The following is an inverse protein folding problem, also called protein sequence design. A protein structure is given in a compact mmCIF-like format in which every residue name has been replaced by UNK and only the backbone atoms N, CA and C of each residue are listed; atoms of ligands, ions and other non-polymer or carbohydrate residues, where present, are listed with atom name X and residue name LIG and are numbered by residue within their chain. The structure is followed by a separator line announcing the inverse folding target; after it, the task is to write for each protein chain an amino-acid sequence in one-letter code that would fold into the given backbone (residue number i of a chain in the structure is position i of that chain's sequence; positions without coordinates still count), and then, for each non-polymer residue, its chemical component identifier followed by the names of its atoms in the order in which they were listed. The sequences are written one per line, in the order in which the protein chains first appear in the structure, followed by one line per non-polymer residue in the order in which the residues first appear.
data_IF_121438380487
#
_entry.id   IF_121438380487
#
_cell.length_a   1.000
_cell.length_b   1.000
_cell.length_c   1.000
_cell.angle_alpha   90.00
_cell.angle_beta   90.00
_cell.angle_gamma   90.00
#
_symmetry.space_group_name_H-M   'P 1'
#
loop_
_entity.id
_entity.type
_entity.pdbx_description
1 polymer ?
#
# COMPACT_ATOMS: atom_id res chain seq x y z
N UNK A 1 4.71 -19.04 -7.87
CA UNK A 1 6.37 -17.99 -7.56
C UNK A 1 5.77 -17.66 -8.88
N UNK A 2 5.46 -15.86 -8.42
CA UNK A 2 5.47 -14.50 -9.45
C UNK A 2 6.91 -14.50 -9.48
N UNK A 3 7.43 -14.61 -10.79
CA UNK A 3 8.90 -14.19 -11.77
C UNK A 3 9.51 -12.72 -10.54
N UNK A 4 10.65 -13.26 -9.91
CA UNK A 4 10.93 -11.58 -9.82
C UNK A 4 11.41 -10.70 -10.99
N UNK A 5 10.81 -9.82 -11.11
CA UNK A 5 11.50 -8.29 -11.80
C UNK A 5 12.18 -7.96 -11.62
N UNK A 6 14.41 -8.20 -11.74
CA UNK A 6 14.96 -7.50 -11.73
C UNK A 6 14.99 -5.46 -11.97
N UNK A 7 15.62 -5.24 -11.43
CA UNK A 7 15.39 -3.71 -11.79
C UNK A 7 15.75 -3.13 -13.46
N UNK A 8 17.08 -4.21 -13.64
CA UNK A 8 17.55 -4.12 -14.98
C UNK A 8 16.70 -4.57 -16.02
N UNK A 9 15.63 -5.62 -15.96
CA UNK A 9 14.46 -5.80 -17.31
C UNK A 9 13.45 -4.83 -17.21
N UNK A 10 12.98 -4.28 -15.59
CA UNK A 10 12.14 -3.23 -15.68
C UNK A 10 12.72 -1.62 -16.36
N UNK A 11 14.08 -1.43 -16.25
CA UNK A 11 14.35 -0.66 -17.62
C UNK A 11 14.35 -0.65 -18.44
N UNK A 12 14.69 -1.85 -19.16
CA UNK A 12 14.47 -2.46 -20.53
C UNK A 12 13.12 -2.40 -21.15
N UNK A 13 12.40 -2.62 -20.15
CA UNK A 13 10.70 -2.52 -20.67
C UNK A 13 10.66 -1.23 -20.81
N UNK A 14 10.78 0.11 -19.99
CA UNK A 14 10.71 1.32 -19.98
C UNK A 14 11.55 1.78 -21.37
N UNK A 15 12.93 1.60 -21.28
CA UNK A 15 13.06 1.73 -23.02
C UNK A 15 12.33 1.31 -24.06
N UNK A 16 12.00 -0.21 -24.14
CA UNK A 16 11.19 -0.46 -25.22
C UNK A 16 9.79 0.31 -25.15
N UNK A 17 9.04 0.69 -24.34
CA UNK A 17 8.17 2.01 -24.37
C UNK A 17 8.25 3.20 -24.52
N UNK A 18 9.25 3.40 -24.65
CA UNK A 18 9.78 4.64 -25.00
C UNK A 18 9.84 4.61 -26.66
N UNK A 19 10.25 3.86 -26.98
CA UNK A 19 10.89 3.47 -28.47
C UNK A 19 9.25 3.37 -29.25
N UNK A 20 8.75 2.70 -28.59
CA UNK A 20 7.54 2.40 -28.92
C UNK A 20 6.05 3.92 -29.01
N UNK A 21 6.41 4.59 -28.43
CA UNK A 21 5.66 6.12 -27.59
C UNK A 21 6.28 6.50 -28.78
N UNK A 22 7.51 6.59 -29.02
CA UNK A 22 7.74 7.98 -29.87
C UNK A 22 7.37 7.28 -31.50
N UNK A 23 7.61 6.03 -32.00
CA UNK A 23 6.76 5.72 -32.84
C UNK A 23 5.49 6.08 -33.33
N UNK A 24 4.68 6.32 -32.30
CA UNK A 24 3.18 6.72 -32.10
C UNK A 24 3.03 7.81 -31.57
N UNK A 25 4.13 9.30 -31.77
CA UNK A 25 3.84 10.15 -31.88
C UNK A 25 3.59 11.57 -30.68
N UNK A 26 4.33 10.58 -29.41
CA UNK A 26 4.75 10.57 -28.01
C UNK A 26 5.65 11.93 -28.16
N UNK A 27 5.46 13.32 -27.57
CA UNK A 27 6.31 14.30 -27.80
C UNK A 27 7.47 13.79 -26.94
N UNK A 28 8.74 14.47 -27.88
CA UNK A 28 10.01 14.13 -27.52
C UNK A 28 10.69 14.13 -26.03
N UNK A 29 9.98 15.27 -25.48
CA UNK A 29 10.00 16.63 -24.36
C UNK A 29 9.44 15.39 -23.08
N UNK A 30 8.19 14.55 -23.43
CA UNK A 30 7.51 13.73 -22.93
C UNK A 30 8.60 12.27 -22.47
N UNK A 31 9.05 11.87 -23.78
CA UNK A 31 9.66 10.73 -22.96
C UNK A 31 11.06 10.99 -22.65
N UNK A 32 11.85 12.10 -22.62
CA UNK A 32 12.67 12.85 -22.04
C UNK A 32 12.41 12.29 -20.76
N UNK A 33 11.96 12.94 -19.88
CA UNK A 33 10.66 13.09 -19.06
C UNK A 33 10.79 11.50 -18.33
N UNK A 34 10.78 10.75 -18.78
CA UNK A 34 10.41 9.65 -18.35
C UNK A 34 11.75 8.48 -18.04
N UNK A 35 12.99 8.89 -19.20
CA UNK A 35 14.22 8.37 -18.75
C UNK A 35 14.70 9.09 -18.13
N UNK A 36 15.28 10.09 -17.36
CA UNK A 36 15.13 10.85 -16.68
C UNK A 36 14.68 10.78 -15.21
N UNK A 37 13.38 10.32 -15.08
CA UNK A 37 12.51 9.79 -13.94
C UNK A 37 13.21 7.97 -13.63
N UNK A 38 13.32 7.31 -15.08
CA UNK A 38 13.80 6.41 -15.07
C UNK A 38 15.27 6.25 -14.30
N UNK A 39 16.27 6.91 -14.94
CA UNK A 39 17.97 7.13 -14.46
C UNK A 39 17.83 7.30 -12.75
N UNK A 40 16.69 7.86 -12.31
CA UNK A 40 16.75 8.34 -10.83
C UNK A 40 15.53 7.48 -9.80
N UNK A 41 15.04 6.27 -10.73
CA UNK A 41 14.44 4.97 -10.34
C UNK A 41 13.19 5.76 -9.37
N UNK A 42 12.50 6.51 -10.24
CA UNK A 42 11.21 7.12 -9.73
C UNK A 42 9.92 6.39 -10.47
N UNK A 43 9.98 5.16 -9.29
CA UNK A 43 9.09 4.30 -10.91
C UNK A 43 7.82 4.87 -10.30
N UNK A 44 7.40 4.92 -9.33
CA UNK A 44 5.88 5.31 -8.65
C UNK A 44 5.76 6.43 -9.41
N UNK A 45 6.71 7.83 -9.73
CA UNK A 45 6.12 8.82 -10.66
C UNK A 45 5.82 8.33 -11.86
N UNK A 46 6.82 7.84 -12.75
CA UNK A 46 6.58 6.99 -13.70
C UNK A 46 5.33 6.47 -14.13
N UNK A 47 5.09 5.46 -13.10
CA UNK A 47 3.52 4.84 -13.31
C UNK A 47 1.98 5.83 -13.17
N UNK A 48 2.41 6.96 -12.37
CA UNK A 48 1.38 7.75 -12.62
C UNK A 48 1.35 8.66 -13.82
N UNK A 49 2.22 9.08 -14.23
CA UNK A 49 2.18 9.84 -15.80
C UNK A 49 1.64 8.80 -16.67
N UNK A 50 2.48 7.50 -16.65
CA UNK A 50 2.14 6.61 -17.79
C UNK A 50 0.71 6.41 -17.63
N UNK A 51 -0.07 6.19 -16.65
CA UNK A 51 -1.65 6.07 -16.10
C UNK A 51 -2.58 7.09 -16.93
N UNK A 52 -1.80 8.32 -16.42
CA UNK A 52 -2.53 9.74 -16.80
C UNK A 52 -2.33 10.00 -17.94
N UNK A 53 -1.36 9.90 -19.15
CA UNK A 53 -1.26 9.39 -20.17
C UNK A 53 -1.83 8.76 -21.43
N UNK A 54 -1.34 7.11 -20.87
CA UNK A 54 -2.96 6.50 -21.03
C UNK A 54 -4.51 6.64 -21.21
N UNK A 55 -4.66 7.20 -20.07
CA UNK A 55 -6.27 7.74 -19.77
C UNK A 55 -6.30 8.72 -20.62
N UNK A 56 -5.49 9.70 -21.62
CA UNK A 56 -6.08 10.94 -22.23
C UNK A 56 -5.97 10.63 -23.64
N UNK A 57 -4.79 10.04 -23.91
CA UNK A 57 -4.41 9.55 -25.65
C UNK A 57 -5.78 8.94 -26.24
N UNK A 58 -6.82 7.96 -25.32
CA UNK A 58 -7.79 7.05 -25.67
C UNK A 58 -7.12 6.11 -27.12
N UNK A 59 -5.73 5.77 -27.27
CA UNK A 59 -5.24 4.83 -27.70
C UNK A 59 -5.08 3.28 -27.21
N UNK A 60 -5.91 2.43 -27.74
CA UNK A 60 -6.14 1.38 -26.91
C UNK A 60 -4.94 0.45 -26.79
N UNK A 61 -3.89 0.42 -27.63
CA UNK A 61 -2.48 -0.14 -27.89
C UNK A 61 -1.46 0.51 -26.90
N UNK A 62 -1.55 1.93 -27.21
CA UNK A 62 -0.17 2.92 -26.41
C UNK A 62 -1.21 2.48 -24.51
N UNK A 63 -2.65 2.51 -23.73
CA UNK A 63 -3.03 2.43 -23.03
C UNK A 63 -1.80 0.72 -22.42
N UNK A 64 -2.43 -0.35 -23.19
CA UNK A 64 -2.40 -1.58 -22.48
C UNK A 64 -0.42 -1.48 -22.66
N UNK A 65 -0.07 -0.88 -23.81
CA UNK A 65 1.94 -0.89 -23.47
C UNK A 65 2.27 0.13 -22.15
N UNK A 66 1.24 0.77 -22.18
CA UNK A 66 1.65 2.08 -21.09
C UNK A 66 1.29 1.01 -19.35
N UNK A 67 0.10 0.17 -19.19
CA UNK A 67 -0.32 -0.48 -18.53
C UNK A 67 0.68 -1.83 -18.02
N UNK A 68 1.04 -2.23 -19.01
CA UNK A 68 1.97 -3.14 -18.58
C UNK A 68 3.27 -3.21 -18.55
N UNK A 69 3.90 -1.56 -18.42
CA UNK A 69 4.90 -1.30 -17.50
C UNK A 69 4.47 -0.67 -16.36
N UNK A 70 3.14 0.18 -16.00
CA UNK A 70 2.76 0.15 -14.77
C UNK A 70 2.95 -1.11 -13.76
N UNK A 71 2.00 -2.30 -14.39
CA UNK A 71 2.24 -3.48 -13.85
C UNK A 71 3.78 -3.83 -13.46
N UNK A 72 4.44 -4.00 -14.26
CA UNK A 72 6.16 -4.28 -14.16
C UNK A 72 6.48 -3.44 -13.22
N UNK A 73 6.36 -1.76 -12.77
CA UNK A 73 6.41 -0.92 -11.83
C UNK A 73 5.78 -1.49 -10.66
N UNK A 74 4.78 -1.83 -10.65
CA UNK A 74 3.89 -2.40 -9.45
C UNK A 74 4.93 -3.66 -8.81
N UNK A 75 4.74 -4.79 -9.45
CA UNK A 75 6.17 -5.96 -9.62
C UNK A 75 7.39 -5.69 -8.73
N UNK A 76 7.90 -5.01 -9.52
CA UNK A 76 9.33 -4.62 -8.73
C UNK A 76 9.21 -3.99 -7.20
N UNK A 77 7.99 -2.17 -7.10
CA UNK A 77 8.16 -2.37 -5.78
C UNK A 77 7.09 -2.78 -4.66
N UNK A 78 6.36 -3.58 -5.41
CA UNK A 78 5.87 -4.83 -4.64
C UNK A 78 7.18 -5.46 -4.15
N UNK A 79 7.64 -6.30 -4.43
CA UNK A 79 8.95 -7.02 -4.19
C UNK A 79 9.83 -6.71 -3.50
N UNK A 80 10.07 -5.37 -3.30
CA UNK A 80 10.85 -4.69 -2.51
C UNK A 80 10.32 -4.43 -1.18
N UNK A 81 8.96 -4.06 -1.45
CA UNK A 81 8.06 -3.74 0.14
C UNK A 81 8.18 -5.05 0.94
N UNK A 82 7.84 -6.09 -0.05
CA UNK A 82 7.90 -7.64 0.51
C UNK A 82 9.21 -7.79 1.29
N UNK A 83 10.31 -8.10 0.65
CA UNK A 83 11.74 -8.09 1.32
C UNK A 83 12.61 -6.92 1.55
N UNK A 84 12.21 -5.75 1.76
CA UNK A 84 12.90 -4.66 2.44
C UNK A 84 13.14 -4.83 4.04
N UNK A 85 13.98 -4.66 4.60
CA UNK A 85 14.32 -4.32 6.29
C UNK A 85 14.98 -3.44 6.78
N UNK A 86 15.14 -2.35 5.70
CA UNK A 86 15.34 -1.29 6.53
C UNK A 86 14.62 -0.73 7.62
N UNK A 87 14.95 -0.13 8.23
CA UNK A 87 14.00 0.52 9.45
C UNK A 87 13.80 1.91 8.54
N UNK A 88 12.61 2.06 9.29
CA UNK A 88 12.08 3.60 8.77
C UNK A 88 11.33 4.06 10.03
N UNK A 89 11.57 5.81 10.45
CA UNK A 89 11.01 6.85 11.69
C UNK A 89 9.24 6.34 10.95
N UNK A 90 8.27 5.75 12.19
CA UNK A 90 7.31 5.78 11.65
C UNK A 90 6.85 7.15 12.70
N UNK A 91 6.11 8.10 11.74
CA UNK A 91 5.54 9.16 12.36
C UNK A 91 4.52 8.71 12.17
N UNK A 92 2.84 8.99 13.24
CA UNK A 92 1.85 8.98 13.05
C UNK A 92 1.22 10.64 12.73
N UNK A 93 0.86 11.28 11.68
CA UNK A 93 0.24 12.43 11.42
C UNK A 93 -1.39 12.77 11.76
N UNK A 94 -1.77 13.39 11.52
CA UNK A 94 -3.38 13.84 11.96
C UNK A 94 -4.16 12.61 11.39
N UNK A 95 -3.92 11.94 10.00
CA UNK A 95 -4.32 11.23 9.51
C UNK A 95 -4.05 9.42 9.25
N UNK A 96 -2.71 9.34 10.27
CA UNK A 96 -2.26 8.10 10.47
C UNK A 96 -0.84 8.43 10.21
N UNK A 97 -0.10 7.03 9.71
CA UNK A 97 1.09 6.68 9.31
C UNK A 97 1.31 6.64 7.97
N UNK A 98 2.22 7.54 6.73
CA UNK A 98 1.87 7.13 5.34
C UNK A 98 3.17 7.71 5.20
N UNK A 99 3.97 6.22 4.44
CA UNK A 99 4.57 6.11 3.62
C UNK A 99 4.55 5.30 1.96
N UNK A 100 5.36 5.43 1.01
CA UNK A 100 5.83 5.35 -0.17
C UNK A 100 6.37 3.52 -0.17
N UNK A 101 5.37 2.69 -0.75
CA UNK A 101 5.01 1.31 -0.69
C UNK A 101 7.06 1.17 -1.29
N UNK A 102 7.57 -0.09 -0.88
CA UNK A 102 8.79 -0.05 -1.12
C UNK A 102 10.10 0.68 -1.15
N UNK A 103 9.55 1.32 -0.54
CA UNK A 103 10.57 2.90 0.26
C UNK A 103 10.53 2.87 1.62
N UNK A 104 9.69 3.28 2.39
CA UNK A 104 9.16 3.19 4.12
C UNK A 104 8.18 2.09 4.66
N UNK A 105 7.08 2.34 3.76
CA UNK A 105 6.07 1.20 3.78
C UNK A 105 6.24 -0.10 3.44
N UNK A 106 6.71 -0.89 4.04
CA UNK A 106 7.08 -2.13 3.73
C UNK A 106 6.52 -3.26 5.00
N UNK A 107 6.62 -4.43 4.37
CA UNK A 107 5.63 -5.53 4.89
C UNK A 107 6.46 -5.86 6.29
N UNK A 108 7.59 -5.46 6.56
CA UNK A 108 8.29 -5.80 7.67
C UNK A 108 8.06 -4.31 8.55
N UNK A 109 8.28 -3.30 7.93
CA UNK A 109 7.65 -1.97 9.49
C UNK A 109 5.57 -2.37 9.22
N UNK A 110 5.47 -2.64 8.64
CA UNK A 110 3.46 -2.83 9.30
C UNK A 110 3.37 -3.94 10.11
N UNK A 111 4.32 -4.80 10.03
CA UNK A 111 4.48 -5.95 11.54
C UNK A 111 4.92 -5.30 12.27
N UNK A 112 5.74 -4.29 12.31
CA UNK A 112 6.06 -3.45 13.99
C UNK A 112 5.45 -2.28 13.87
N UNK A 113 4.70 -1.76 13.17
CA UNK A 113 3.48 -1.07 13.36
C UNK A 113 2.51 -1.61 13.96
N UNK A 114 1.36 -2.54 13.98
CA UNK A 114 0.87 -3.50 13.99
C UNK A 114 0.71 -3.85 15.61
N UNK A 115 2.42 -4.98 15.62
CA UNK A 115 2.54 -5.39 16.82
C UNK A 115 2.99 -3.95 17.88
N UNK A 116 2.88 -2.71 18.00
CA UNK A 116 3.42 -1.44 18.46
C UNK A 116 1.55 -1.46 19.10
N UNK A 117 1.08 -1.34 18.18
CA UNK A 117 -0.66 -0.60 18.02
C UNK A 117 -1.13 -2.00 19.37
N UNK A 118 -0.94 -2.74 19.28
CA UNK A 118 -1.65 -4.23 19.96
C UNK A 118 -1.06 -3.72 21.06
N UNK A 119 0.58 -3.66 21.41
CA UNK A 119 1.09 -3.00 23.06
C UNK A 119 0.85 -2.01 23.71
N UNK A 120 0.47 -0.70 22.41
CA UNK A 120 -0.26 0.42 22.74
C UNK A 120 -2.05 0.19 23.81
N UNK A 121 -2.65 -1.24 22.90
CA UNK A 121 -4.10 -1.27 23.49
C UNK A 121 -3.65 -2.39 24.75
N UNK A 122 -2.57 -2.78 25.07
CA UNK A 122 -2.34 -3.44 26.53
C UNK A 122 -2.26 -2.56 27.69
N UNK A 123 -2.08 -1.15 27.41
CA UNK A 123 -1.56 -0.44 28.01
C UNK A 123 -2.94 0.12 29.38
N UNK A 124 -2.74 0.01 30.24
CA UNK A 124 -3.59 0.69 31.63
C UNK A 124 -4.60 1.65 31.05
N UNK A 125 -3.65 3.14 30.35
CA UNK A 125 -4.28 4.31 29.78
C UNK A 125 -5.34 3.93 28.93
N UNK A 126 -4.60 3.33 28.02
CA UNK A 126 -5.48 2.77 26.89
C UNK A 126 -7.05 1.81 26.94
N UNK A 127 -7.03 1.41 28.20
CA UNK A 127 -8.37 0.03 28.79
C UNK A 127 -8.63 0.66 29.12
N UNK A 128 -8.36 2.01 29.91
CA UNK A 128 -9.25 2.69 31.25
C UNK A 128 -10.17 4.27 30.07
N UNK A 129 -9.03 4.61 28.93
CA UNK A 129 -9.73 5.60 28.96
C UNK A 129 -10.45 5.11 27.26
N UNK A 130 -10.71 3.60 27.45
CA UNK A 130 -11.35 3.41 26.17
C UNK A 130 -12.87 2.35 26.48
N UNK A 131 -13.00 2.34 28.12
CA UNK A 131 -14.32 1.50 28.86
C UNK A 131 -14.16 0.57 29.14
N UNK A 132 -12.76 -0.02 28.57
CA UNK A 132 -12.09 -1.89 28.93
C UNK A 132 -11.34 -1.64 30.31
N UNK A 133 -11.95 -2.83 31.29
CA UNK A 133 -11.13 -3.35 32.44
C UNK A 133 -10.04 -4.19 31.96
N UNK A 134 -10.15 -5.03 30.86
CA UNK A 134 -8.82 -5.99 30.32
C UNK A 134 -8.73 -5.78 29.17
N UNK A 135 -7.56 -6.05 28.34
CA UNK A 135 -6.92 -6.49 27.66
C UNK A 135 -7.72 -7.80 26.75
N UNK A 136 -8.64 -8.83 27.56
CA UNK A 136 -9.49 -9.93 27.27
C UNK A 136 -10.86 -9.45 26.58
N UNK A 137 -11.12 -8.24 27.18
CA UNK A 137 -12.63 -7.41 26.43
C UNK A 137 -12.37 -6.94 25.32
N UNK A 138 -11.05 -6.04 24.96
CA UNK A 138 -10.58 -5.28 24.26
C UNK A 138 -10.35 -6.99 22.87
N UNK A 139 -9.15 -7.94 23.23
CA UNK A 139 -9.78 -9.07 22.27
C UNK A 139 -10.84 -9.46 21.55
N UNK A 140 -12.11 -9.73 22.53
CA UNK A 140 -13.50 -10.21 22.34
C UNK A 140 -14.28 -9.15 21.78
N UNK A 141 -14.31 -7.34 22.05
CA UNK A 141 -14.80 -6.54 21.10
C UNK A 141 -13.94 -6.81 19.86
N UNK A 142 -12.90 -7.08 19.79
CA UNK A 142 -12.02 -7.42 18.03
C UNK A 142 -11.79 -5.72 17.78
N UNK A 143 -11.07 -5.72 16.55
CA UNK A 143 -11.03 -4.66 15.50
C UNK A 143 -11.43 -4.75 14.19
N UNK A 144 -11.82 -3.95 13.61
CA UNK A 144 -12.21 -3.66 11.99
C UNK A 144 -10.58 -3.83 10.98
N UNK A 145 -10.55 -4.50 10.28
CA UNK A 145 -9.48 -4.49 9.42
C UNK A 145 -9.75 -4.29 8.15
N UNK A 146 -9.92 -3.25 7.36
CA UNK A 146 -10.35 -3.04 6.23
C UNK A 146 -9.01 -2.21 5.05
N UNK A 147 -9.16 -1.95 3.97
CA UNK A 147 -8.63 -1.24 2.42
C UNK A 147 -9.55 -0.44 1.91
N UNK A 148 -8.05 0.45 1.23
CA UNK A 148 -8.99 1.09 -0.11
C UNK A 148 -8.16 0.27 -1.39
N UNK A 149 -9.05 0.61 -2.57
CA UNK A 149 -8.50 -0.40 -3.46
C UNK A 149 -7.01 -0.21 -4.35
N UNK A 150 -5.77 0.33 -3.24
CA UNK A 150 -5.04 0.55 -3.81
C UNK A 150 -3.48 -0.51 -3.96
N UNK A 151 -2.98 -0.32 -4.10
CA UNK A 151 -1.36 -1.89 -4.40
C UNK A 151 -1.37 -1.97 -3.54
N UNK A 152 -0.93 -3.34 -2.67
CA UNK A 152 -0.83 -4.12 -1.24
C UNK A 152 -1.68 -4.22 -0.67
N UNK A 153 -2.88 -3.12 -0.94
CA UNK A 153 -3.79 -3.56 0.67
C UNK A 153 -4.02 -4.85 1.10
N UNK A 154 -4.11 -5.73 -0.08
CA UNK A 154 -4.22 -7.49 0.98
C UNK A 154 -3.71 -7.81 1.31
N UNK A 155 -2.33 -7.69 1.40
CA UNK A 155 -1.04 -7.88 1.51
C UNK A 155 -0.83 -7.18 2.92
N UNK A 156 -0.93 -6.05 3.06
CA UNK A 156 -1.23 -5.50 4.29
C UNK A 156 -1.99 -6.07 4.98
N UNK A 157 -3.21 -6.38 5.05
CA UNK A 157 -4.10 -6.46 5.53
C UNK A 157 -3.77 -8.19 6.15
N UNK A 158 -3.17 -8.86 5.22
CA UNK A 158 -2.63 -9.94 5.70
C UNK A 158 -1.60 -9.98 6.79
N UNK A 159 -0.89 -8.90 6.40
CA UNK A 159 -0.12 -8.92 8.01
C UNK A 159 -0.27 -8.54 9.01
N UNK A 160 -1.39 -7.56 9.03
CA UNK A 160 -1.82 -6.90 10.04
C UNK A 160 -2.92 -8.30 10.67
N UNK A 161 -4.05 -8.83 9.90
CA UNK A 161 -4.59 -9.98 10.42
C UNK A 161 -3.51 -11.27 11.09
N UNK A 162 -2.23 -11.13 10.61
CA UNK A 162 -1.30 -12.05 11.19
C UNK A 162 -1.03 -12.14 12.75
N UNK A 163 -0.60 -10.40 12.67
CA UNK A 163 -0.64 -10.21 14.04
C UNK A 163 -1.68 -9.93 14.86
N UNK A 164 -2.56 -9.54 14.70
CA UNK A 164 -3.91 -9.32 15.30
C UNK A 164 -4.19 -10.38 16.06
N UNK A 165 -4.06 -12.02 15.00
CA UNK A 165 -4.50 -13.67 15.39
C UNK A 165 -3.50 -13.40 16.28
N UNK A 166 -2.03 -13.30 16.31
CA UNK A 166 -0.77 -13.86 16.94
C UNK A 166 -1.37 -12.93 18.25
N UNK A 167 -2.29 -11.78 18.60
CA UNK A 167 -2.53 -11.16 19.84
C UNK A 167 -3.83 -11.82 20.50
N UNK A 168 -4.63 -12.81 19.72
CA UNK A 168 -5.97 -13.27 19.90
C UNK A 168 -7.07 -12.44 19.95
N UNK A 169 -6.72 -10.94 18.68
CA UNK A 169 -7.66 -10.37 18.98
C UNK A 169 -8.93 -10.28 17.64
N UNK A 170 -10.20 -10.55 17.88
CA UNK A 170 -10.94 -10.67 16.72
C UNK A 170 -10.95 -9.69 15.65
N UNK A 171 -11.16 -10.58 14.72
CA UNK A 171 -10.65 -9.89 13.38
C UNK A 171 -12.05 -9.51 12.21
N UNK A 172 -12.64 -8.79 12.36
CA UNK A 172 -13.68 -8.48 11.22
C UNK A 172 -13.33 -7.75 10.39
N UNK A 173 -13.59 -8.13 8.97
CA UNK A 173 -12.73 -7.81 7.68
C UNK A 173 -13.89 -8.02 6.72
N UNK A 174 -14.28 -6.23 6.15
CA UNK A 174 -15.46 -6.23 5.09
C UNK A 174 -14.50 -6.03 3.92
N UNK A 175 -13.46 -6.02 3.94
CA UNK A 175 -12.25 -5.96 2.34
C UNK A 175 -11.93 -4.93 1.78
N UNK A 176 -12.47 -4.43 0.35
CA UNK A 176 -12.39 -3.04 0.44
C UNK A 176 -13.90 -2.31 0.51
N UNK A 177 -13.41 -1.23 1.43
CA UNK A 177 -14.18 -0.28 2.12
C UNK A 177 -13.68 0.78 2.02
N UNK A 178 -14.76 1.95 1.98
CA UNK A 178 -14.38 3.61 2.14
C UNK A 178 -14.09 3.55 2.94
N UNK A 179 -13.43 4.59 4.01
CA UNK A 179 -13.13 5.26 5.36
C UNK A 179 -14.56 5.64 6.13
N UNK A 180 -15.42 6.33 5.53
CA UNK A 180 -16.79 6.35 6.46
C UNK A 180 -17.83 5.17 6.88
N UNK A 181 -17.66 4.08 5.91
CA UNK A 181 -18.59 2.95 5.41
C UNK A 181 -17.60 1.77 7.14
N UNK A 182 -16.09 1.76 6.77
CA UNK A 182 -15.71 1.42 8.17
C UNK A 182 -15.63 2.34 8.91
N UNK A 183 -15.93 3.35 9.25
CA UNK A 183 -15.71 3.98 10.89
C UNK A 183 -17.47 3.39 11.37
N UNK A 184 -18.11 3.79 10.43
CA UNK A 184 -20.27 3.43 11.20
C UNK A 184 -20.18 2.01 11.08
N UNK A 185 -19.07 0.98 10.30
CA UNK A 185 -19.28 -0.51 11.47
C UNK A 185 -18.65 -1.03 12.44
N UNK A 186 -17.46 0.17 13.00
CA UNK A 186 -16.76 0.30 14.25
C UNK A 186 -18.13 0.30 15.24
N UNK A 187 -18.71 1.52 15.12
CA UNK A 187 -19.98 1.45 15.77
C UNK A 187 -20.76 0.11 16.06
N UNK A 188 -20.99 -0.05 14.53
CA UNK A 188 -22.23 -0.82 14.25
C UNK A 188 -21.85 -2.62 15.19
N UNK A 189 -20.89 -2.81 15.13
CA UNK A 189 -20.16 -3.74 15.21
C UNK A 189 -19.61 -3.87 17.03
N UNK A 190 -19.28 -2.57 17.57
CA UNK A 190 -18.81 -2.29 18.35
C UNK A 190 -17.52 -2.99 19.15
N UNK A 191 -16.70 -2.68 17.92
CA UNK A 191 -15.48 -3.05 18.11
C UNK A 191 -14.77 -1.97 18.71
N UNK A 192 -13.17 -2.82 19.17
CA UNK A 192 -12.46 -1.47 19.91
C UNK A 192 -11.53 -0.81 19.14
N UNK A 193 -11.79 -0.67 17.41
CA UNK A 193 -11.24 0.35 16.95
C UNK A 193 -11.33 -0.46 15.45
N UNK A 194 -10.34 -0.07 14.87
CA UNK A 194 -9.95 -0.20 13.35
C UNK A 194 -8.30 -0.44 13.15
N UNK A 195 -8.35 -0.89 11.83
CA UNK A 195 -6.80 -0.57 10.99
C UNK A 195 -7.57 -0.69 9.54
N UNK A 196 -7.16 0.85 9.12
CA UNK A 196 -7.50 0.65 8.11
C UNK A 196 -6.52 0.74 7.01
N UNK A 197 -6.07 0.50 5.72
CA UNK A 197 -5.01 0.33 4.52
C UNK A 197 -5.44 1.73 3.84
N UNK A 198 -5.46 2.62 4.12
CA UNK A 198 -5.70 3.67 3.37
C UNK A 198 -4.14 4.99 3.36
N UNK A 199 -3.81 5.79 2.39
CA UNK A 199 -3.11 7.06 2.36
C UNK A 199 -4.30 8.04 2.35
N UNK A 200 -5.46 8.09 2.37
CA UNK A 200 -6.38 9.22 3.12
C UNK A 200 -7.53 8.04 3.30
#
# INVERSE_FOLDING_TARGET
MQQRIAKETLLERLTQWAESARKQGIATEEIQKIEELSASSRFWTIANQLGDWANRKNDPLFFTESMEVVASIRDYQGQKAYHASNPTTVVFGTSGWRGVIGEDFHILNVHKVIRAIVEMMRQPVFLRTNGYSSFTEVQKAGLLLFRDNRFMGDDFCRVARMELNAARIKVYEPGMCPTGVGSALVTQFQTAGSINFTPS
#
